data_IF_782238463377
#
_entry.id   IF_782238463377
#
_cell.length_a   1.000
_cell.length_b   1.000
_cell.length_c   1.000
_cell.angle_alpha   90.00
_cell.angle_beta   90.00
_cell.angle_gamma   90.00
#
_symmetry.space_group_name_H-M   'P 1'
#
loop_
_entity.id
_entity.type
_entity.pdbx_description
1 polymer ?
#
# COMPACT_ATOMS: atom_id res chain seq x y z
N UNK A 1 -14.88 4.27 2.03
CA UNK A 1 -14.30 4.35 0.53
C UNK A 1 -13.93 3.17 0.40
N UNK A 2 -13.68 2.68 -0.54
CA UNK A 2 -12.29 1.68 -1.14
C UNK A 2 -12.37 2.20 -2.50
N UNK A 3 -11.12 3.08 -2.88
CA UNK A 3 -10.89 3.25 -3.89
C UNK A 3 -9.48 2.43 -4.63
N UNK A 4 -9.27 2.39 -5.55
CA UNK A 4 -8.22 1.70 -6.52
C UNK A 4 -7.97 1.87 -7.84
N UNK A 5 -7.26 1.20 -8.85
CA UNK A 5 -6.87 1.40 -10.09
C UNK A 5 -6.78 0.39 -10.69
N UNK A 6 -7.59 -0.16 -11.88
CA UNK A 6 -7.58 -0.51 -12.82
C UNK A 6 -7.23 -0.67 -14.26
N UNK A 7 -7.38 -1.94 -14.63
CA UNK A 7 -6.70 -2.12 -16.49
C UNK A 7 -5.40 -2.19 -16.70
N UNK A 8 -4.51 -2.17 -17.55
CA UNK A 8 -3.31 -2.60 -17.95
C UNK A 8 -2.34 -2.09 -17.37
N UNK A 9 -1.24 -2.22 -17.42
CA UNK A 9 0.17 -1.75 -16.83
C UNK A 9 0.38 -0.38 -17.09
N UNK A 10 0.67 0.47 -16.41
CA UNK A 10 0.52 2.15 -17.28
C UNK A 10 -0.54 3.01 -17.77
N UNK A 11 -1.49 2.26 -17.49
CA UNK A 11 -2.93 2.97 -18.31
C UNK A 11 -3.94 2.40 -17.30
N UNK A 12 -3.90 2.25 -16.15
CA UNK A 12 -4.58 2.10 -15.02
C UNK A 12 -5.96 3.12 -15.25
N UNK A 13 -6.84 3.05 -14.81
CA UNK A 13 -8.01 3.63 -14.53
C UNK A 13 -8.83 4.03 -12.95
N UNK A 14 -8.92 5.08 -12.61
CA UNK A 14 -9.35 5.23 -10.97
C UNK A 14 -10.87 4.52 -11.17
N UNK A 15 -11.07 3.77 -9.81
CA UNK A 15 -12.43 3.07 -9.71
C UNK A 15 -12.53 3.15 -8.06
N UNK A 16 -13.89 2.72 -7.51
CA UNK A 16 -14.13 2.45 -6.53
C UNK A 16 -14.91 1.00 -6.14
N UNK A 17 -15.05 0.46 -5.24
CA UNK A 17 -15.98 -0.63 -5.07
C UNK A 17 -17.19 -0.21 -4.00
N UNK A 18 -18.25 -0.37 -5.13
CA UNK A 18 -19.55 -0.33 -4.66
C UNK A 18 -19.98 -1.31 -3.21
N UNK A 19 -21.17 -1.17 -2.55
CA UNK A 19 -21.21 -2.34 -1.74
C UNK A 19 -21.51 -4.01 -1.90
N UNK A 20 -21.68 -4.42 -3.03
CA UNK A 20 -21.41 -5.41 -3.86
C UNK A 20 -20.05 -6.03 -3.62
N UNK A 21 -19.21 -5.00 -3.58
CA UNK A 21 -17.88 -5.32 -3.73
C UNK A 21 -17.62 -5.29 -5.60
N UNK A 22 -18.28 -4.45 -6.69
CA UNK A 22 -18.05 -4.45 -7.94
C UNK A 22 -17.35 -2.80 -8.30
N UNK A 23 -16.93 -3.11 -9.24
CA UNK A 23 -15.97 -1.82 -9.68
C UNK A 23 -16.73 -0.67 -10.23
N UNK A 24 -16.15 0.18 -9.97
CA UNK A 24 -17.18 1.34 -10.75
C UNK A 24 -16.75 2.34 -10.65
N UNK A 25 -16.38 2.93 -12.22
CA UNK A 25 -15.35 3.69 -12.91
C UNK A 25 -15.40 5.15 -12.58
N UNK A 26 -14.49 5.71 -12.19
CA UNK A 26 -14.43 7.01 -11.26
C UNK A 26 -14.05 8.34 -12.58
N UNK A 27 -13.37 7.51 -13.99
CA UNK A 27 -12.55 8.20 -14.98
C UNK A 27 -13.66 9.84 -15.28
N UNK A 28 -14.61 9.59 -15.44
CA UNK A 28 -15.52 10.84 -15.64
C UNK A 28 -15.52 11.66 -14.28
N UNK A 29 -14.94 11.38 -13.12
CA UNK A 29 -14.92 12.11 -11.88
C UNK A 29 -13.72 12.58 -11.77
N UNK A 30 -12.57 11.86 -11.81
CA UNK A 30 -11.34 12.12 -11.04
C UNK A 30 -10.36 11.32 -12.42
N UNK A 31 -8.94 12.14 -12.37
CA UNK A 31 -7.88 11.48 -13.54
C UNK A 31 -7.31 10.16 -13.19
N UNK A 32 -7.53 10.04 -11.80
CA UNK A 32 -6.57 9.10 -11.31
C UNK A 32 -6.84 9.05 -9.47
N UNK A 33 -6.33 7.89 -8.90
CA UNK A 33 -6.50 8.03 -7.61
C UNK A 33 -4.78 8.32 -7.22
N UNK A 34 -4.50 9.73 -7.08
CA UNK A 34 -3.23 10.54 -7.21
C UNK A 34 -3.46 11.61 -6.93
N UNK A 35 -2.63 12.33 -6.27
CA UNK A 35 -2.24 13.76 -5.88
C UNK A 35 -3.11 14.23 -5.05
N UNK A 36 -3.89 15.40 -5.79
CA UNK A 36 -4.88 16.10 -5.25
C UNK A 36 -6.21 15.73 -5.20
N UNK A 37 -6.47 14.89 -6.07
CA UNK A 37 -7.73 13.68 -5.35
C UNK A 37 -7.89 12.76 -4.24
N UNK A 38 -6.33 12.69 -3.48
CA UNK A 38 -6.22 12.75 -2.22
C UNK A 38 -6.59 13.79 -0.75
N UNK A 39 -6.35 14.55 -1.18
CA UNK A 39 -6.68 15.96 -0.36
C UNK A 39 -8.09 15.88 0.73
N UNK A 40 -8.40 15.64 1.67
CA UNK A 40 -9.27 15.83 2.75
C UNK A 40 -10.85 16.43 1.75
N UNK A 41 -10.88 17.52 1.24
CA UNK A 41 -11.70 18.12 0.32
C UNK A 41 -12.29 17.34 -0.81
N UNK A 42 -11.21 16.59 -1.39
CA UNK A 42 -11.07 15.63 -2.53
C UNK A 42 -12.18 14.50 -2.38
N UNK A 43 -11.92 13.85 -1.15
CA UNK A 43 -12.26 12.36 -0.58
C UNK A 43 -13.74 13.07 -0.31
N UNK A 44 -13.89 13.93 0.63
CA UNK A 44 -15.17 14.49 0.99
C UNK A 44 -16.54 14.58 -0.36
N UNK A 45 -16.01 14.52 -1.16
CA UNK A 45 -16.67 15.60 -2.34
C UNK A 45 -17.03 13.79 -3.15
N UNK A 46 -16.23 12.53 -3.09
CA UNK A 46 -16.28 11.46 -3.64
C UNK A 46 -17.38 10.96 -3.08
N UNK A 47 -17.19 11.12 -1.70
CA UNK A 47 -18.00 10.43 -0.89
C UNK A 47 -19.44 11.09 -0.91
N UNK A 48 -19.68 12.13 -1.51
CA UNK A 48 -21.21 12.74 -1.96
C UNK A 48 -22.07 11.78 -3.44
N UNK A 49 -20.67 11.09 -4.23
CA UNK A 49 -21.25 10.58 -5.06
C UNK A 49 -22.56 9.36 -4.96
N UNK A 50 -23.66 9.54 -5.94
CA UNK A 50 -24.12 8.44 -6.07
C UNK A 50 -23.79 7.23 -6.67
N UNK A 51 -22.83 6.46 -5.72
CA UNK A 51 -22.07 5.33 -6.63
C UNK A 51 -22.96 4.39 -7.44
N UNK A 52 -23.95 3.57 -7.19
CA UNK A 52 -24.91 3.15 -8.15
C UNK A 52 -24.86 4.01 -9.70
N UNK A 53 -24.93 5.02 -9.79
CA UNK A 53 -25.49 5.98 -11.19
C UNK A 53 -23.61 5.91 -11.89
N UNK A 54 -22.48 5.53 -11.39
CA UNK A 54 -21.26 5.48 -12.02
C UNK A 54 -21.43 4.13 -12.41
N UNK A 55 -20.83 3.80 -14.02
CA UNK A 55 -20.20 3.20 -14.80
C UNK A 55 -19.80 1.92 -13.82
N UNK A 56 -20.38 0.66 -14.58
CA UNK A 56 -19.61 -0.86 -13.90
C UNK A 56 -18.82 -1.23 -15.15
N UNK A 57 -17.89 -1.76 -13.81
CA UNK A 57 -16.63 -2.21 -14.87
C UNK A 57 -16.96 -3.75 -14.87
N UNK A 58 -17.06 -3.87 -16.24
CA UNK A 58 -16.73 -5.86 -16.61
C UNK A 58 -15.47 -6.42 -16.09
N UNK A 59 -16.00 -8.03 -15.12
CA UNK A 59 -14.91 -8.12 -14.68
C UNK A 59 -15.11 -8.38 -12.88
N UNK A 60 -14.57 -8.57 -11.77
CA UNK A 60 -14.62 -8.69 -11.05
C UNK A 60 -13.08 -8.62 -10.64
N UNK A 61 -12.85 -7.66 -8.97
CA UNK A 61 -11.42 -7.80 -8.86
C UNK A 61 -10.75 -9.37 -8.34
N UNK A 62 -9.62 -9.39 -8.52
CA UNK A 62 -8.94 -10.86 -7.92
C UNK A 62 -8.93 -12.03 -9.03
N UNK A 63 -10.24 -11.76 -10.11
CA UNK A 63 -10.46 -12.69 -11.22
C UNK A 63 -10.20 -12.60 -12.64
N UNK A 64 -10.96 -11.46 -12.87
CA UNK A 64 -10.66 -11.39 -14.45
C UNK A 64 -10.44 -9.42 -14.72
N UNK A 65 -10.21 -8.50 -13.28
CA UNK A 65 -9.86 -7.75 -13.59
C UNK A 65 -8.77 -7.17 -13.02
N UNK A 66 -7.56 -6.76 -13.67
CA UNK A 66 -6.36 -6.76 -13.35
C UNK A 66 -6.61 -5.20 -12.49
N UNK A 67 -6.04 -5.29 -11.31
CA UNK A 67 -5.86 -4.06 -10.35
C UNK A 67 -3.87 -3.40 -10.66
N UNK A 68 -3.95 -2.00 -10.37
CA UNK A 68 -2.88 -1.68 -10.44
C UNK A 68 -2.67 -1.66 -8.85
N UNK A 69 -1.03 -0.55 -8.86
CA UNK A 69 -1.08 -0.36 -7.20
C UNK A 69 -2.27 0.93 -6.76
N UNK A 70 -2.73 1.08 -5.83
CA UNK A 70 -4.13 1.13 -5.55
C UNK A 70 -4.29 3.03 -5.37
N UNK A 71 -2.63 3.33 -5.49
CA UNK A 71 -2.52 5.09 -5.51
C UNK A 71 -1.67 5.19 -6.56
N UNK A 72 -1.79 5.57 -7.51
CA UNK A 72 -0.80 6.58 -8.42
C UNK A 72 -0.11 7.61 -8.27
N UNK A 73 1.23 7.91 -8.87
CA UNK A 73 1.84 8.72 -9.11
C UNK A 73 2.65 9.38 -7.32
N UNK A 74 2.90 8.06 -6.72
CA UNK A 74 3.64 8.18 -5.32
C UNK A 74 5.21 8.73 -5.98
N UNK A 75 4.99 9.49 -4.99
CA UNK A 75 6.28 10.19 -4.90
C UNK A 75 7.72 10.18 -3.89
N UNK A 76 7.00 9.63 -2.99
CA UNK A 76 8.17 8.81 -1.83
C UNK A 76 7.11 7.60 -1.14
N UNK A 77 8.06 6.47 -0.77
CA UNK A 77 8.14 5.37 -0.64
C UNK A 77 8.85 5.42 0.65
N UNK A 78 8.41 5.88 2.02
CA UNK A 78 9.02 5.88 3.44
C UNK A 78 8.56 4.43 4.17
N UNK A 79 9.86 3.93 4.60
CA UNK A 79 9.01 2.39 5.36
C UNK A 79 9.93 2.96 6.33
N UNK A 80 9.21 1.91 7.62
CA UNK A 80 9.61 2.48 9.25
C UNK A 80 9.96 1.18 9.50
N UNK A 81 11.16 0.63 9.77
CA UNK A 81 11.71 -0.69 10.22
C UNK A 81 11.09 -0.86 11.58
N UNK A 82 11.03 -2.67 12.09
CA UNK A 82 10.86 -3.34 13.25
C UNK A 82 9.88 -2.13 13.87
N UNK A 83 8.80 -1.89 13.34
CA UNK A 83 7.76 -1.31 13.87
C UNK A 83 6.89 -1.78 14.40
N UNK A 84 6.56 -2.90 14.49
CA UNK A 84 5.65 -4.29 15.02
C UNK A 84 6.44 -4.74 16.29
N UNK A 85 5.97 -4.51 17.93
CA UNK A 85 6.68 -5.16 18.88
C UNK A 85 6.27 -6.39 18.96
N UNK A 86 5.94 -7.25 18.29
CA UNK A 86 5.87 -8.74 18.09
C UNK A 86 7.22 -8.95 17.02
N UNK A 87 7.26 -8.50 15.96
CA UNK A 87 7.91 -8.96 15.12
C UNK A 87 9.51 -8.50 15.78
N UNK A 88 9.91 -7.38 16.18
CA UNK A 88 10.82 -7.14 17.48
C UNK A 88 11.46 -8.19 18.23
N UNK A 89 10.34 -8.62 19.06
CA UNK A 89 10.43 -10.05 19.82
C UNK A 89 11.37 -11.24 19.30
N UNK A 90 10.24 -11.57 18.36
CA UNK A 90 10.78 -13.15 16.79
C UNK A 90 12.51 -12.65 16.43
N UNK A 91 12.48 -11.52 16.25
CA UNK A 91 13.85 -11.20 15.76
C UNK A 91 15.02 -10.92 16.81
N UNK A 92 14.55 -10.96 18.08
CA UNK A 92 15.30 -10.56 19.63
C UNK A 92 16.21 -9.29 19.48
N UNK A 93 15.49 -8.54 18.50
CA UNK A 93 16.42 -7.21 18.83
C UNK A 93 15.17 -6.35 19.66
N UNK A 94 15.93 -5.41 20.21
CA UNK A 94 15.22 -4.47 21.14
C UNK A 94 14.45 -3.60 20.16
N UNK A 95 13.05 -3.22 20.81
CA UNK A 95 12.44 -1.97 20.17
C UNK A 95 13.30 -0.87 20.15
N UNK A 96 13.50 0.02 18.74
CA UNK A 96 14.50 1.17 18.31
C UNK A 96 14.02 2.60 19.08
N UNK A 97 14.92 2.99 19.88
CA UNK A 97 14.36 4.33 20.45
C UNK A 97 13.72 5.16 19.68
N UNK A 98 14.32 5.25 17.92
CA UNK A 98 13.35 6.12 17.44
C UNK A 98 13.29 5.20 16.16
N UNK A 99 12.40 5.82 14.92
CA UNK A 99 11.99 5.31 13.63
C UNK A 99 12.99 5.19 12.74
N UNK A 100 13.28 3.47 12.97
CA UNK A 100 14.77 3.60 11.78
C UNK A 100 13.82 3.25 10.33
N UNK A 101 14.73 4.28 9.52
CA UNK A 101 13.72 4.86 8.33
C UNK A 101 14.43 4.47 6.99
N UNK A 102 13.58 3.90 6.46
CA UNK A 102 14.45 3.61 4.59
C UNK A 102 13.43 3.81 3.69
N UNK A 103 13.66 3.52 2.52
CA UNK A 103 13.15 3.47 1.32
C UNK A 103 12.77 2.42 0.74
N UNK A 104 11.51 2.46 -0.17
CA UNK A 104 11.44 1.83 -1.67
C UNK A 104 11.38 2.73 -2.53
N UNK A 105 12.07 1.95 -3.62
CA UNK A 105 11.75 3.24 -4.73
C UNK A 105 10.41 2.90 -5.38
N UNK A 106 9.98 4.24 -5.79
CA UNK A 106 8.66 4.48 -6.49
C UNK A 106 8.38 3.45 -7.98
N UNK A 107 9.41 2.94 -8.11
CA UNK A 107 9.34 1.82 -9.12
C UNK A 107 9.41 0.57 -9.02
N UNK A 108 9.77 0.31 -7.39
CA UNK A 108 9.23 -0.85 -6.69
C UNK A 108 7.67 -1.33 -6.98
N UNK A 109 7.03 -0.24 -6.78
CA UNK A 109 5.41 -0.20 -6.72
C UNK A 109 4.75 -1.18 -7.33
N UNK A 110 3.84 -2.17 -7.58
CA UNK A 110 2.81 -2.45 -8.53
C UNK A 110 1.69 -3.08 -8.17
N UNK A 111 0.85 -3.57 -8.53
CA UNK A 111 -0.63 -4.02 -8.30
C UNK A 111 -0.76 -5.54 -7.33
N UNK A 112 -1.52 -5.59 -6.97
CA UNK A 112 -1.58 -6.43 -5.73
C UNK A 112 -1.16 -8.17 -6.14
N UNK A 113 -1.68 -8.06 -7.46
CA UNK A 113 -1.71 -9.47 -7.84
C UNK A 113 -0.74 -9.58 -9.13
N UNK A 114 0.47 -8.52 -9.13
CA UNK A 114 1.42 -8.43 -10.49
C UNK A 114 2.72 -9.22 -10.02
N UNK A 115 2.98 -9.64 -10.90
CA UNK A 115 4.66 -10.80 -10.85
C UNK A 115 5.31 -9.94 -9.93
N UNK A 116 6.14 -10.55 -8.95
CA UNK A 116 7.34 -10.24 -8.30
C UNK A 116 8.48 -10.93 -8.79
N UNK A 117 9.26 -9.44 -9.50
CA UNK A 117 10.37 -10.10 -10.80
C UNK A 117 11.82 -10.42 -9.62
N UNK A 118 12.22 -11.90 -9.51
CA UNK A 118 12.98 -12.11 -8.96
C UNK A 118 14.17 -11.51 -8.86
N UNK A 119 15.82 -11.02 -8.86
CA UNK A 119 16.38 -9.93 -9.28
C UNK A 119 17.66 -11.06 -9.72
N UNK A 120 18.26 -11.03 -10.56
CA UNK A 120 19.37 -11.56 -10.90
C UNK A 120 20.42 -11.66 -9.80
N UNK A 121 20.80 -12.82 -9.64
CA UNK A 121 21.39 -13.50 -7.75
C UNK A 121 21.07 -13.31 -6.98
N UNK A 122 19.83 -13.09 -6.66
CA UNK A 122 18.91 -13.14 -5.38
C UNK A 122 18.52 -14.46 -5.41
N UNK A 123 19.07 -14.78 -4.17
CA UNK A 123 18.74 -16.13 -3.04
C UNK A 123 17.99 -16.30 -2.22
N UNK A 124 17.86 -15.59 -1.87
CA UNK A 124 17.29 -14.53 -0.16
C UNK A 124 15.97 -13.72 0.12
N UNK A 125 14.86 -14.16 -1.42
CA UNK A 125 13.58 -13.13 -1.59
C UNK A 125 12.93 -13.54 -0.52
N UNK A 126 12.26 -13.15 0.47
CA UNK A 126 11.50 -12.88 1.44
C UNK A 126 10.34 -12.16 1.58
N UNK A 127 9.29 -12.33 1.70
CA UNK A 127 7.83 -11.48 2.00
C UNK A 127 7.62 -10.71 3.62
N UNK A 128 7.11 -9.70 3.16
CA UNK A 128 6.39 -9.02 4.84
C UNK A 128 5.29 -8.44 4.55
N UNK A 129 4.33 -8.32 5.13
CA UNK A 129 2.68 -8.25 5.26
C UNK A 129 2.99 -6.70 6.15
N UNK A 130 2.59 -5.58 5.52
CA UNK A 130 2.90 -4.68 5.84
C UNK A 130 1.43 -3.59 5.99
N UNK A 131 1.01 -2.60 6.85
CA UNK A 131 0.14 -1.54 6.41
C UNK A 131 0.96 -0.54 6.05
N UNK A 132 0.10 -0.04 4.87
CA UNK A 132 0.29 1.13 3.85
C UNK A 132 -0.37 2.30 4.44
N UNK A 133 0.40 3.09 4.87
CA UNK A 133 -0.31 4.85 5.65
C UNK A 133 -0.30 5.61 3.85
N UNK A 134 -1.50 6.14 3.31
CA UNK A 134 -1.00 6.83 2.41
C UNK A 134 -1.44 8.20 2.43
N UNK A 135 -0.54 8.97 2.74
CA UNK A 135 -0.93 10.74 3.17
C UNK A 135 -1.35 11.38 2.03
N UNK A 136 -2.31 11.80 2.17
CA UNK A 136 -3.55 12.63 1.19
C UNK A 136 -2.93 13.98 1.41
N UNK A 137 -2.66 15.00 2.32
CA UNK A 137 -1.90 16.13 2.76
C UNK A 137 -0.49 16.52 2.93
N UNK A 138 -0.09 17.18 2.20
CA UNK A 138 1.57 17.20 2.06
C UNK A 138 1.97 18.56 3.85
N UNK A 139 2.62 18.24 3.82
CA UNK A 139 3.56 19.00 5.39
C UNK A 139 4.70 18.93 5.98
N UNK A 140 5.34 19.54 6.83
CA UNK A 140 6.14 20.05 7.25
C UNK A 140 6.10 20.66 8.63
N UNK A 141 7.03 19.95 9.64
CA UNK A 141 6.82 19.89 11.14
C UNK A 141 5.25 20.16 11.63
N UNK A 142 4.83 19.14 11.15
CA UNK A 142 3.22 18.63 11.49
C UNK A 142 3.37 18.07 12.94
N UNK A 143 2.70 18.38 14.15
CA UNK A 143 2.61 17.98 15.56
C UNK A 143 1.92 17.07 15.10
N UNK A 144 2.73 15.98 16.08
CA UNK A 144 2.36 14.92 16.52
C UNK A 144 0.80 14.86 16.45
N UNK A 145 -0.08 15.56 17.61
CA UNK A 145 -1.73 15.63 17.54
C UNK A 145 -2.54 15.63 16.15
N UNK A 146 -1.60 16.36 15.29
CA UNK A 146 -2.06 17.02 13.97
C UNK A 146 -1.96 15.54 12.62
N UNK A 147 -1.16 15.24 13.10
CA UNK A 147 -0.92 13.86 12.10
C UNK A 147 -1.79 12.92 11.31
N UNK A 148 -2.55 12.56 11.98
CA UNK A 148 -3.58 11.58 11.45
C UNK A 148 -5.29 12.52 10.51
N UNK A 149 -4.46 14.05 10.87
CA UNK A 149 -5.53 14.82 9.55
C UNK A 149 -4.75 14.58 8.23
N UNK A 150 -3.96 14.17 8.19
CA UNK A 150 -2.89 14.29 6.54
C UNK A 150 -2.94 12.84 6.16
N UNK A 151 -3.66 11.96 7.01
CA UNK A 151 -3.56 10.51 6.28
C UNK A 151 -4.79 10.50 5.47
N UNK A 152 -4.94 10.45 4.25
CA UNK A 152 -5.93 9.83 3.14
C UNK A 152 -6.69 8.89 3.53
N UNK A 153 -6.30 7.36 3.96
CA UNK A 153 -6.32 6.52 4.25
C UNK A 153 -5.05 5.06 4.62
N UNK A 154 -5.57 3.80 4.35
CA UNK A 154 -4.76 2.58 4.33
C UNK A 154 -4.51 1.78 3.44
N UNK A 155 -4.12 1.00 3.18
CA UNK A 155 -4.13 -0.40 2.31
C UNK A 155 -2.66 -1.65 2.74
N UNK A 156 -2.66 -2.78 2.62
CA UNK A 156 -1.99 -3.39 2.41
C UNK A 156 -0.67 -3.37 1.28
N UNK A 157 0.17 -3.67 1.79
CA UNK A 157 1.48 -3.88 1.09
C UNK A 157 2.45 -5.09 1.11
N UNK A 158 3.01 -5.51 -0.35
CA UNK A 158 3.76 -6.83 0.62
C UNK A 158 5.46 -5.71 0.79
N UNK A 159 6.08 -5.67 1.94
CA UNK A 159 7.73 -5.21 1.44
C UNK A 159 8.32 -6.59 1.22
N UNK A 160 8.28 -6.94 -0.12
CA UNK A 160 9.10 -7.74 -0.80
C UNK A 160 10.58 -7.47 -0.46
N UNK A 161 11.38 -8.14 0.25
CA UNK A 161 13.28 -7.84 0.44
C UNK A 161 14.00 -8.86 -0.21
N UNK A 162 15.07 -8.87 -0.67
CA UNK A 162 16.07 -9.56 -1.26
C UNK A 162 17.03 -9.41 0.38
N UNK A 163 17.69 -10.46 1.45
CA UNK A 163 18.00 -9.96 2.64
C UNK A 163 19.32 -10.48 2.59
N UNK A 164 19.54 -11.16 1.37
CA UNK A 164 21.18 -10.79 1.23
C UNK A 164 21.92 -9.33 0.90
N UNK A 165 21.37 -9.07 -0.43
CA UNK A 165 21.38 -7.69 -0.28
C UNK A 165 21.35 -6.71 0.35
N UNK A 166 19.97 -6.58 1.25
CA UNK A 166 19.52 -5.74 2.57
C UNK A 166 20.54 -5.53 3.29
N UNK A 167 21.26 -7.02 3.90
CA UNK A 167 21.75 -7.25 5.30
C UNK A 167 23.33 -7.27 4.74
N UNK A 168 23.98 -8.07 4.16
CA UNK A 168 24.92 -8.16 3.94
C UNK A 168 25.96 -7.56 2.98
N UNK A 169 25.39 -6.57 2.12
CA UNK A 169 26.34 -5.63 1.00
C UNK A 169 26.22 -4.21 1.05
N UNK A 170 27.31 -4.09 2.18
CA UNK A 170 27.49 -2.51 2.26
C UNK A 170 26.31 -1.87 3.57
N UNK A 171 25.24 -2.42 4.22
CA UNK A 171 24.55 -2.08 4.96
C UNK A 171 23.52 -1.24 5.10
N UNK A 172 23.23 -1.03 3.62
CA UNK A 172 22.21 0.23 3.34
C UNK A 172 20.96 -0.67 2.89
N UNK A 173 19.76 -0.63 3.37
CA UNK A 173 18.20 -1.46 3.33
C UNK A 173 17.71 -2.05 2.01
N UNK A 174 17.81 -0.16 1.18
CA UNK A 174 17.17 0.19 0.16
C UNK A 174 17.79 -0.64 -0.76
N UNK A 175 19.16 -1.45 -1.22
CA UNK A 175 19.48 -1.93 -2.30
C UNK A 175 18.64 -3.72 -2.07
N UNK A 176 17.90 -4.16 -0.83
CA UNK A 176 17.44 -5.51 -0.91
C UNK A 176 15.98 -5.12 -0.81
N UNK A 177 15.39 -3.69 -0.68
CA UNK A 177 13.84 -3.50 -0.66
C UNK A 177 13.42 -2.62 -2.04
N UNK A 178 14.13 -2.19 -2.45
CA UNK A 178 13.84 -1.10 -3.68
C UNK A 178 14.35 -2.17 -5.12
N UNK A 179 14.47 -3.40 -5.41
CA UNK A 179 14.15 -4.06 -6.44
C UNK A 179 12.69 -3.64 -7.25
N UNK A 180 12.79 -3.15 -8.31
CA UNK A 180 11.63 -3.62 -9.31
C UNK A 180 10.31 -4.85 -8.80
N UNK A 181 8.83 -4.22 -8.88
CA UNK A 181 7.85 -5.05 -8.60
C UNK A 181 8.29 -5.52 -7.24
N UNK A 182 9.08 -4.92 -5.99
CA UNK A 182 9.25 -5.63 -4.56
C UNK A 182 8.27 -4.72 -3.60
N UNK A 183 7.05 -4.13 -4.39
CA UNK A 183 6.11 -3.60 -3.54
C UNK A 183 4.49 -3.26 -4.14
N UNK A 184 4.13 -5.07 -3.87
CA UNK A 184 2.60 -4.92 -4.01
C UNK A 184 1.62 -4.12 -3.53
N UNK A 185 1.12 -3.51 -4.08
CA UNK A 185 0.49 -2.56 -3.02
C UNK A 185 -0.96 -2.59 -3.49
N UNK A 186 -2.13 -2.88 -2.28
CA UNK A 186 -3.44 -2.45 -2.91
C UNK A 186 -3.77 -3.99 -1.98
N UNK A 187 -5.25 -4.47 -2.25
CA UNK A 187 -5.70 -4.16 -3.57
C UNK A 187 -6.35 -3.09 -3.65
N UNK A 188 -7.20 -1.89 -2.46
CA UNK A 188 -7.68 -0.98 -2.97
C UNK A 188 -7.01 -0.39 -1.58
N UNK A 189 -7.46 1.29 -1.76
CA UNK A 189 -6.82 2.26 -0.33
C UNK A 189 -8.76 2.66 0.03
N UNK A 190 -8.26 1.95 1.65
CA UNK A 190 -9.72 2.43 2.18
C UNK A 190 -9.01 3.70 2.79
N UNK A 191 -10.16 4.55 2.88
CA UNK A 191 -10.14 5.58 3.48
C UNK A 191 -10.00 5.41 5.09
N UNK A 192 -9.29 6.46 5.51
CA UNK A 192 -9.41 7.03 7.10
C UNK A 192 -10.42 6.64 8.12
N UNK A 193 -11.31 6.78 7.18
CA UNK A 193 -13.01 7.49 8.16
C UNK A 193 -13.39 6.10 8.05
N UNK A 194 -13.05 5.03 7.36
CA UNK A 194 -13.65 3.56 7.32
C UNK A 194 -12.38 2.78 8.40
N UNK A 195 -11.61 3.58 8.82
CA UNK A 195 -10.58 2.51 9.99
C UNK A 195 -10.49 3.74 11.21
N UNK A 196 -10.99 3.97 11.71
CA UNK A 196 -11.35 4.37 13.40
C UNK A 196 -9.87 4.42 14.34
N UNK A 197 -9.73 3.40 14.07
CA UNK A 197 -8.33 2.59 14.64
C UNK A 197 -7.28 1.81 14.43
N UNK A 198 -6.20 2.55 13.15
CA UNK A 198 -5.67 1.30 12.86
C UNK A 198 -4.41 0.88 13.48
N UNK A 199 -4.64 0.99 14.98
CA UNK A 199 -3.70 0.06 16.07
C UNK A 199 -4.25 -1.27 16.32
N UNK A 200 -5.83 -1.15 16.33
CA UNK A 200 -6.31 -2.32 16.29
C UNK A 200 -6.65 -3.32 15.11
N UNK A 201 -5.36 -2.69 14.06
CA UNK A 201 -5.82 -4.32 12.81
C UNK A 201 -4.98 -5.35 12.98
N UNK A 202 -5.41 -6.45 12.45
CA UNK A 202 -4.48 -7.65 12.62
C UNK A 202 -3.76 -7.39 11.26
N UNK A 203 -2.92 -7.81 11.12
CA UNK A 203 -2.05 -8.15 9.84
C UNK A 203 -1.88 -9.58 9.62
N UNK A 204 -2.07 -10.34 8.35
CA UNK A 204 -1.43 -12.03 8.54
C UNK A 204 -1.24 -12.02 6.82
N UNK A 205 0.21 -13.15 6.31
CA UNK A 205 0.50 -13.53 5.57
C UNK A 205 0.16 -15.02 5.57
N UNK A 206 -0.02 -15.59 4.25
CA UNK A 206 0.28 -16.77 4.14
C UNK A 206 0.32 -17.19 2.70
N UNK A 207 1.61 -18.49 2.74
CA UNK A 207 2.30 -18.82 1.82
C UNK A 207 1.84 -20.59 1.70
N UNK A 208 1.06 -20.65 0.70
CA UNK A 208 0.53 -22.10 0.29
C UNK A 208 -0.19 -22.53 0.96
N UNK A 209 -1.06 -21.60 1.48
CA UNK A 209 -2.85 -22.19 2.35
C UNK A 209 -1.63 -22.22 3.77
N UNK A 210 -0.38 -21.91 3.92
CA UNK A 210 0.39 -22.23 5.70
C UNK A 210 0.72 -20.44 5.90
N UNK A 211 -0.05 -19.86 7.25
CA UNK A 211 0.08 -18.92 7.69
C UNK A 211 1.36 -18.87 8.19
N UNK A 212 3.02 -17.59 7.19
CA UNK A 212 4.06 -17.54 7.88
C UNK A 212 3.80 -16.26 8.46
N UNK A 213 3.18 -14.99 8.63
CA UNK A 213 2.94 -14.23 9.43
C UNK A 213 1.70 -13.80 10.17
N UNK A 214 1.52 -13.58 11.28
CA UNK A 214 0.62 -13.21 11.96
C UNK A 214 0.73 -12.24 12.98
N UNK A 215 0.15 -11.12 13.52
CA UNK A 215 0.47 -10.41 14.36
C UNK A 215 -0.20 -8.99 14.32
N UNK A 216 0.18 -7.79 14.78
CA UNK A 216 -0.86 -6.87 15.09
C UNK A 216 0.06 -5.64 15.15
#
# INVERSE_FOLDING_TARGET
MKLLRYGPIGAEKPGLLDAQGRVRDLSAVVPDIAGAVLLPASLARLRLLNVDELPLVAGTPQQTLRLGACVGQVGKCICIGLNYADHAAESGMAVPPEPVVFNKWTSALCGPDDAVHIPRGSTKTDWEVELAVVIGQGGRYIAEADAMQHVAGYCVMNDVSERDFQLNRSGTWDKGKGCDTFGPLGPWLVTADEVPDPQQLALWLEVDGKRVQNGS
#
